data_IF_282647030392
#
_entry.id   IF_282647030392
#
_cell.length_a   1.000
_cell.length_b   1.000
_cell.length_c   1.000
_cell.angle_alpha   90.00
_cell.angle_beta   90.00
_cell.angle_gamma   90.00
#
_symmetry.space_group_name_H-M   'P 1'
#
loop_
_entity.id
_entity.type
_entity.pdbx_description
1 polymer ?
#
# COMPACT_ATOMS: atom_id res chain seq x y z
N UNK A 1 -21.68 0.37 -2.28
CA UNK A 1 -20.17 -0.03 -2.16
C UNK A 1 -19.26 0.38 -1.56
N UNK A 2 -19.05 -0.25 -0.18
CA UNK A 2 -18.08 0.54 0.48
C UNK A 2 -16.94 0.35 -0.20
N UNK A 3 -16.36 1.80 -0.26
CA UNK A 3 -15.02 1.12 -0.68
C UNK A 3 -13.63 0.86 0.43
N UNK A 4 -13.51 -0.61 0.35
CA UNK A 4 -12.54 -1.42 0.49
C UNK A 4 -10.86 -1.17 1.29
N UNK A 5 -10.84 0.02 1.76
CA UNK A 5 -9.66 0.56 2.58
C UNK A 5 -9.35 -0.20 3.60
N UNK A 6 -10.26 -1.33 4.17
CA UNK A 6 -9.55 -2.05 4.87
C UNK A 6 -9.32 -2.88 4.18
N UNK A 7 -9.31 -3.74 3.02
CA UNK A 7 -8.92 -4.94 2.29
C UNK A 7 -7.25 -4.79 1.88
N UNK A 8 -6.41 -3.30 2.15
CA UNK A 8 -5.12 -2.94 1.83
C UNK A 8 -4.10 -3.73 2.98
N UNK A 9 -4.76 -3.95 4.26
CA UNK A 9 -3.93 -4.01 5.75
C UNK A 9 -3.30 -5.36 5.60
N UNK A 10 -2.24 -5.64 5.79
CA UNK A 10 -1.73 -6.99 6.17
C UNK A 10 -1.17 -7.47 4.83
N UNK A 11 -1.44 -6.91 3.50
CA UNK A 11 -1.85 -7.65 1.85
C UNK A 11 -0.22 -7.13 1.36
N UNK A 12 0.00 -7.73 0.74
CA UNK A 12 1.33 -7.86 -0.12
C UNK A 12 0.56 -6.67 -1.28
N UNK A 13 1.45 -5.47 -1.91
CA UNK A 13 1.22 -4.76 -2.50
C UNK A 13 1.87 -4.94 -3.97
N UNK A 14 1.63 -4.18 -5.40
CA UNK A 14 2.97 -3.95 -6.16
C UNK A 14 2.53 -2.50 -6.11
N UNK A 15 3.70 -2.25 -6.77
CA UNK A 15 3.45 -0.66 -7.40
C UNK A 15 4.40 -0.90 -8.42
N UNK A 16 3.64 -0.28 -9.35
CA UNK A 16 4.71 -0.29 -10.92
C UNK A 16 4.79 -1.74 -11.55
N UNK A 17 4.17 -2.55 -11.44
CA UNK A 17 4.56 -3.97 -11.36
C UNK A 17 5.60 -4.62 -10.44
N UNK A 18 6.07 -4.05 -9.45
CA UNK A 18 7.24 -4.76 -8.98
C UNK A 18 6.46 -4.86 -7.40
N UNK A 19 7.13 -6.15 -6.75
CA UNK A 19 6.41 -6.36 -5.46
C UNK A 19 7.45 -5.15 -4.39
N UNK A 20 6.52 -4.52 -3.67
CA UNK A 20 7.68 -3.70 -3.07
C UNK A 20 7.11 -4.13 -1.48
N UNK A 21 6.14 -5.07 -1.25
CA UNK A 21 6.45 -5.51 0.32
C UNK A 21 4.69 -5.93 0.95
N UNK A 22 4.61 -5.63 2.15
CA UNK A 22 3.39 -5.57 2.67
C UNK A 22 2.94 -4.35 3.43
N UNK A 23 1.60 -4.23 3.15
CA UNK A 23 1.06 -2.61 4.04
C UNK A 23 0.73 -2.89 5.56
N UNK A 24 1.63 -2.08 5.93
CA UNK A 24 1.15 -2.47 7.38
C UNK A 24 0.71 -1.76 8.50
N UNK A 25 0.29 -0.31 7.85
CA UNK A 25 -0.82 0.99 8.06
C UNK A 25 -1.46 1.27 6.87
N UNK A 26 -2.57 2.13 7.14
CA UNK A 26 -2.67 3.25 5.51
C UNK A 26 -3.10 4.61 6.77
N UNK A 27 -2.90 5.62 5.85
CA UNK A 27 -3.12 6.97 6.67
C UNK A 27 -3.49 7.84 5.70
N UNK A 28 -4.86 8.65 5.83
CA UNK A 28 -5.08 9.74 5.33
C UNK A 28 -4.01 10.40 5.71
N UNK A 29 -4.10 11.32 3.98
CA UNK A 29 -3.25 12.97 4.10
C UNK A 29 -4.55 13.69 4.10
N UNK A 30 -3.98 14.37 5.00
CA UNK A 30 -5.03 15.74 5.62
C UNK A 30 -4.97 17.07 3.72
N UNK A 31 -3.95 16.75 3.58
CA UNK A 31 -3.30 17.51 2.68
C UNK A 31 -4.47 17.46 1.21
N UNK A 32 -4.36 16.54 0.93
CA UNK A 32 -4.32 16.32 -0.17
C UNK A 32 -6.11 15.30 -0.62
N UNK A 33 -6.63 14.65 0.88
CA UNK A 33 -7.57 13.72 0.99
C UNK A 33 -7.34 12.32 0.26
N UNK A 34 -6.06 12.10 -0.19
CA UNK A 34 -5.48 10.98 -0.59
C UNK A 34 -5.16 10.10 0.72
N UNK A 35 -5.32 8.67 0.14
CA UNK A 35 -4.74 8.07 1.38
C UNK A 35 -3.26 7.01 1.04
N UNK A 36 -2.44 6.89 1.66
CA UNK A 36 -0.92 6.19 1.86
C UNK A 36 -1.41 4.65 2.34
N UNK A 37 -0.65 3.57 2.17
CA UNK A 37 -0.13 2.71 2.56
C UNK A 37 1.47 3.33 3.00
N UNK A 38 1.49 2.79 4.18
CA UNK A 38 2.71 1.90 4.89
C UNK A 38 2.84 0.64 5.00
N UNK A 39 3.91 0.70 4.21
CA UNK A 39 4.47 -0.67 3.84
C UNK A 39 5.87 -1.59 4.61
N UNK A 40 5.92 -2.23 5.30
CA UNK A 40 7.00 -2.94 5.56
C UNK A 40 7.78 -3.08 4.01
N UNK A 41 8.78 -2.77 3.48
CA UNK A 41 9.45 -3.67 2.35
C UNK A 41 10.27 -4.74 2.76
N UNK A 42 10.29 -5.75 1.99
CA UNK A 42 11.09 -6.56 1.91
C UNK A 42 12.69 -6.89 1.96
N UNK A 43 12.99 -5.96 1.10
CA UNK A 43 14.33 -5.03 1.06
C UNK A 43 14.31 -3.59 1.55
N UNK A 44 15.35 -3.59 2.49
CA UNK A 44 15.98 -2.83 2.80
C UNK A 44 16.25 -1.49 1.80
N UNK A 45 16.39 -1.68 1.06
CA UNK A 45 16.89 -0.61 -0.33
C UNK A 45 15.55 0.29 -0.63
N UNK A 46 14.21 -0.78 -0.29
CA UNK A 46 13.25 -0.09 -0.12
C UNK A 46 12.10 0.90 0.83
N UNK A 47 13.27 1.16 1.16
CA UNK A 47 12.74 1.81 2.74
C UNK A 47 11.45 2.69 2.63
N UNK A 48 10.78 2.70 3.68
CA UNK A 48 9.24 2.81 3.94
C UNK A 48 9.05 4.08 2.54
N UNK A 49 8.26 4.07 1.66
CA UNK A 49 7.98 4.52 0.44
C UNK A 49 6.22 4.97 0.83
N UNK A 50 5.83 5.73 1.20
CA UNK A 50 4.60 6.05 1.38
C UNK A 50 4.09 6.17 -0.05
N UNK A 51 3.12 5.34 -0.61
CA UNK A 51 2.81 5.14 -2.42
C UNK A 51 1.19 5.21 -1.60
N UNK A 52 0.71 6.08 -2.87
CA UNK A 52 -0.84 6.37 -2.63
C UNK A 52 -1.22 5.11 -2.67
N UNK A 53 -2.42 4.73 -2.05
CA UNK A 53 -3.39 3.49 -2.60
C UNK A 53 -3.89 3.63 -3.67
N UNK A 54 -4.19 4.37 -3.94
CA UNK A 54 -4.64 4.25 -5.71
C UNK A 54 -4.01 3.32 -6.92
N UNK A 55 -2.24 4.11 -6.41
CA UNK A 55 -0.98 3.64 -7.49
C UNK A 55 -0.75 2.30 -6.74
N UNK A 56 -1.42 1.76 -6.03
CA UNK A 56 -0.99 0.30 -5.42
C UNK A 56 -1.91 -0.98 -6.16
N UNK A 57 -1.31 -1.99 -6.30
CA UNK A 57 -2.21 -3.36 -6.97
C UNK A 57 -2.00 -4.59 -5.68
N UNK A 58 -2.91 -4.53 -5.43
CA UNK A 58 -3.29 -5.73 -4.21
C UNK A 58 -2.60 -7.16 -4.96
N UNK A 59 -1.56 -7.88 -4.69
CA UNK A 59 -1.08 -9.38 -4.99
C UNK A 59 -2.54 -10.19 -4.50
N UNK A 60 -2.95 -11.05 -6.13
CA UNK A 60 -4.02 -11.82 -5.76
C UNK A 60 -3.90 -12.96 -4.81
N UNK A 61 -3.88 -13.52 -3.92
CA UNK A 61 -3.51 -14.92 -3.55
C UNK A 61 -3.64 -16.02 -4.42
N UNK A 62 -2.44 -16.36 -4.38
CA UNK A 62 -2.56 -17.98 -5.27
C UNK A 62 -3.59 -19.07 -5.31
#
# INVERSE_FOLDING_TARGET
METNASNWLQREVKHDGENIGIVTEIRPNMNNGRRYAVKQPHDPEHAERRVPVDELTLVAPA
#
